data_IF_761597647445
#
_entry.id   IF_761597647445
#
_cell.length_a   1.000
_cell.length_b   1.000
_cell.length_c   1.000
_cell.angle_alpha   90.00
_cell.angle_beta   90.00
_cell.angle_gamma   90.00
#
_symmetry.space_group_name_H-M   'P 1'
#
loop_
_entity.id
_entity.type
_entity.pdbx_description
1 polymer ?
#
# COMPACT_ATOMS: atom_id res chain seq x y z
N UNK A 1 -21.68 30.80 14.47
CA UNK A 1 -20.82 30.47 14.98
C UNK A 1 -19.99 30.02 13.97
N UNK A 2 -18.70 29.68 13.83
CA UNK A 2 -17.65 29.57 12.68
C UNK A 2 -17.09 27.80 12.33
N UNK A 3 -17.14 27.00 12.08
CA UNK A 3 -16.68 25.62 11.80
C UNK A 3 -15.19 26.10 11.04
N UNK A 4 -14.29 25.09 12.53
CA UNK A 4 -13.12 25.74 11.92
C UNK A 4 -12.44 24.86 10.88
N UNK A 5 -12.07 25.57 10.05
CA UNK A 5 -11.18 24.57 8.75
C UNK A 5 -10.33 23.42 9.12
N UNK A 6 -9.91 22.97 7.86
CA UNK A 6 -9.28 21.41 8.51
C UNK A 6 -7.56 21.87 8.70
N UNK A 7 -7.51 22.48 8.32
CA UNK A 7 -6.00 23.72 8.34
C UNK A 7 -5.85 24.15 9.92
N UNK A 8 -6.92 24.64 10.39
CA UNK A 8 -6.79 25.32 11.80
C UNK A 8 -7.02 23.79 12.66
N UNK A 9 -7.43 23.10 12.35
CA UNK A 9 -7.55 22.11 13.19
C UNK A 9 -6.52 21.17 13.55
N UNK A 10 -5.75 21.17 11.96
CA UNK A 10 -4.09 20.80 12.12
C UNK A 10 -3.60 21.11 12.53
N UNK A 11 -3.06 22.50 12.40
CA UNK A 11 -2.51 23.59 13.06
C UNK A 11 -2.50 23.71 15.26
N UNK A 12 -3.67 23.27 15.32
CA UNK A 12 -3.92 22.67 16.06
C UNK A 12 -3.57 21.92 17.62
N UNK A 13 -3.91 20.97 16.54
CA UNK A 13 -3.40 19.36 16.96
C UNK A 13 -1.40 19.32 17.07
N UNK A 14 -1.00 19.58 16.23
CA UNK A 14 0.65 19.76 16.11
C UNK A 14 1.04 21.00 17.56
N UNK A 15 0.35 22.19 17.59
CA UNK A 15 0.22 22.35 19.39
C UNK A 15 0.25 21.67 20.17
N UNK A 16 -0.38 20.49 20.56
CA UNK A 16 -0.44 19.69 21.07
C UNK A 16 0.64 18.97 22.12
N UNK A 17 0.85 18.60 23.04
CA UNK A 17 1.65 17.88 23.96
C UNK A 17 1.67 16.12 23.38
N UNK A 18 2.92 15.56 22.79
CA UNK A 18 2.81 14.28 22.31
C UNK A 18 1.95 13.17 22.68
N UNK A 19 1.52 12.97 24.15
CA UNK A 19 0.93 12.18 24.49
C UNK A 19 -0.87 12.60 24.18
N UNK A 20 -0.86 13.80 24.25
CA UNK A 20 -2.77 14.48 23.98
C UNK A 20 -2.78 14.25 22.94
N UNK A 21 -1.74 14.19 21.40
CA UNK A 21 -1.95 13.96 20.30
C UNK A 21 -1.95 12.55 19.63
N UNK A 22 -1.08 11.81 20.91
CA UNK A 22 -1.40 10.21 20.52
C UNK A 22 -2.66 10.05 21.43
N UNK A 23 -3.85 10.51 22.08
CA UNK A 23 -4.92 10.36 22.35
C UNK A 23 -5.79 10.75 21.44
N UNK A 24 -5.66 11.85 20.83
CA UNK A 24 -6.48 12.55 19.52
C UNK A 24 -6.60 11.82 18.60
N UNK A 25 -5.20 11.19 18.15
CA UNK A 25 -5.56 10.41 17.06
C UNK A 25 -5.81 8.55 17.14
N UNK A 26 -5.95 8.20 18.35
CA UNK A 26 -6.10 7.15 18.79
C UNK A 26 -7.98 7.43 18.78
N UNK A 27 -8.48 8.10 19.24
CA UNK A 27 -9.83 8.62 19.30
C UNK A 27 -10.12 8.51 18.11
N UNK A 28 -9.57 9.46 16.47
CA UNK A 28 -9.97 9.95 15.62
C UNK A 28 -9.79 8.33 14.98
N UNK A 29 -9.17 7.46 14.71
CA UNK A 29 -8.71 6.32 14.82
C UNK A 29 -10.26 5.40 14.97
N UNK A 30 -10.50 5.66 15.90
CA UNK A 30 -11.92 4.95 16.96
C UNK A 30 -12.96 5.36 16.12
N UNK A 31 -12.76 6.49 15.97
CA UNK A 31 -14.40 7.17 14.92
C UNK A 31 -14.23 6.88 13.64
N UNK A 32 -13.16 6.67 13.18
CA UNK A 32 -13.34 6.52 11.39
C UNK A 32 -13.60 4.80 11.73
N UNK A 33 -13.17 3.93 12.53
CA UNK A 33 -13.36 2.56 12.49
C UNK A 33 -14.75 1.75 12.65
N UNK A 34 -15.61 3.32 13.16
CA UNK A 34 -17.04 2.80 13.64
C UNK A 34 -17.64 3.32 12.83
N UNK A 35 -16.99 4.10 12.05
CA UNK A 35 -17.81 4.81 10.40
C UNK A 35 -17.37 3.90 9.35
N UNK A 36 -16.22 3.05 9.38
CA UNK A 36 -16.24 2.29 8.17
C UNK A 36 -17.44 1.30 8.14
N UNK A 37 -18.00 1.33 7.05
CA UNK A 37 -18.91 0.13 6.94
C UNK A 37 -18.47 -1.32 7.11
N UNK A 38 -19.12 -2.22 7.50
CA UNK A 38 -18.95 -3.43 7.71
C UNK A 38 -18.35 -3.90 6.47
N UNK A 39 -16.60 -4.26 6.12
CA UNK A 39 -16.28 -4.75 5.16
C UNK A 39 -17.01 -5.96 4.85
N UNK A 40 -18.26 -5.51 3.73
CA UNK A 40 -18.64 -6.47 3.00
C UNK A 40 -17.58 -7.89 3.25
N UNK A 41 -17.67 -9.05 3.56
CA UNK A 41 -17.06 -10.37 3.45
C UNK A 41 -16.62 -10.68 1.79
N UNK A 42 -15.50 -10.13 1.43
CA UNK A 42 -15.92 -10.13 -0.22
C UNK A 42 -15.25 -11.16 0.06
N UNK A 43 -16.47 -12.15 -1.66
CA UNK A 43 -15.50 -13.41 -2.07
C UNK A 43 -13.97 -13.36 -2.55
N UNK A 44 -13.20 -14.31 -2.51
CA UNK A 44 -11.95 -14.38 -2.67
C UNK A 44 -11.93 -13.95 -4.41
N UNK A 45 -13.14 -14.19 -5.20
CA UNK A 45 -13.06 -13.34 -6.67
C UNK A 45 -13.50 -12.07 -6.72
N UNK A 46 -14.10 -11.57 -5.87
CA UNK A 46 -14.30 -9.99 -5.80
C UNK A 46 -12.86 -9.50 -5.39
N UNK A 47 -12.66 -9.99 -4.41
CA UNK A 47 -11.31 -9.61 -3.97
C UNK A 47 -10.17 -9.82 -4.84
N UNK A 48 -9.82 -10.47 -5.48
CA UNK A 48 -9.08 -10.53 -7.09
C UNK A 48 -9.25 -9.51 -7.86
N UNK A 49 -10.72 -9.37 -8.30
CA UNK A 49 -10.62 -8.44 -9.35
C UNK A 49 -10.71 -6.76 -8.86
N UNK A 50 -11.01 -6.47 -7.34
CA UNK A 50 -10.39 -5.31 -6.61
C UNK A 50 -8.97 -4.88 -6.56
N UNK A 51 -8.42 -6.12 -5.98
CA UNK A 51 -6.77 -6.25 -6.09
C UNK A 51 -6.30 -5.69 -7.82
N UNK A 52 -6.96 -6.23 -9.02
CA UNK A 52 -6.44 -5.88 -10.03
C UNK A 52 -7.04 -4.91 -10.78
N UNK A 53 -7.89 -3.79 -10.04
CA UNK A 53 -8.07 -2.66 -10.46
C UNK A 53 -7.37 -1.93 -9.26
N UNK A 54 -7.26 -1.73 -8.62
CA UNK A 54 -6.60 -1.65 -7.53
C UNK A 54 -4.49 -0.83 -7.96
N UNK A 55 -4.12 -2.48 -8.93
CA UNK A 55 -3.17 -2.60 -9.85
C UNK A 55 -3.10 -1.45 -10.75
N UNK A 56 -4.08 -1.57 -11.51
CA UNK A 56 -4.41 -1.05 -12.59
C UNK A 56 -4.36 0.46 -12.35
N UNK A 57 -5.01 1.44 -11.39
CA UNK A 57 -5.12 2.68 -10.64
C UNK A 57 -3.29 3.16 -10.20
N UNK A 58 -2.50 1.83 -9.24
CA UNK A 58 -1.60 2.41 -9.07
C UNK A 58 -0.50 2.20 -10.34
N UNK A 59 -0.73 1.75 -11.23
CA UNK A 59 0.12 1.62 -12.72
C UNK A 59 0.16 2.63 -13.28
N UNK A 60 -1.31 3.71 -13.04
CA UNK A 60 -1.47 4.43 -14.01
C UNK A 60 -1.21 6.07 -13.17
N UNK A 61 -0.69 5.73 -11.68
CA UNK A 61 0.10 6.72 -10.97
C UNK A 61 1.57 7.47 -11.62
N UNK A 62 2.09 8.57 -11.73
CA UNK A 62 3.11 9.15 -12.11
C UNK A 62 4.25 8.08 -11.47
N UNK A 63 4.84 7.09 -12.09
CA UNK A 63 6.13 6.56 -11.02
C UNK A 63 7.18 7.57 -10.88
N UNK A 64 7.27 7.62 -9.23
CA UNK A 64 8.33 8.52 -8.93
C UNK A 64 9.52 8.23 -9.87
N UNK A 65 10.56 8.97 -10.18
CA UNK A 65 11.66 8.53 -11.22
C UNK A 65 12.71 8.10 -10.22
N UNK A 66 13.27 6.93 -10.73
CA UNK A 66 13.63 6.04 -9.03
C UNK A 66 15.01 6.83 -9.34
N UNK A 67 15.79 6.85 -8.21
CA UNK A 67 17.26 7.13 -7.80
C UNK A 67 18.11 6.23 -9.01
N UNK A 68 19.42 6.40 -8.52
CA UNK A 68 20.27 5.98 -9.89
C UNK A 68 20.84 4.48 -8.77
N UNK A 69 20.29 4.84 -7.35
CA UNK A 69 20.86 3.23 -6.51
C UNK A 69 19.25 2.57 -6.50
N UNK A 70 18.10 2.92 -6.54
CA UNK A 70 16.24 2.22 -6.69
C UNK A 70 17.12 1.75 -8.16
N UNK A 71 17.64 2.16 -9.27
CA UNK A 71 17.52 1.72 -10.60
C UNK A 71 18.42 0.17 -10.54
N UNK A 72 19.85 0.61 -10.24
CA UNK A 72 20.66 -0.60 -9.85
C UNK A 72 20.01 -1.83 -8.44
N UNK A 73 19.27 -1.58 -7.41
CA UNK A 73 18.82 -2.88 -7.25
C UNK A 73 17.62 -3.16 -8.19
N UNK A 74 16.69 -2.60 -8.59
CA UNK A 74 15.74 -2.95 -9.68
C UNK A 74 16.72 -4.13 -10.65
N UNK A 75 17.41 -2.96 -11.72
CA UNK A 75 17.85 -4.19 -11.94
C UNK A 75 18.77 -5.35 -11.32
N UNK A 76 19.32 -5.48 -10.06
CA UNK A 76 19.76 -6.80 -9.23
C UNK A 76 18.99 -7.40 -9.21
N UNK A 77 17.24 -6.89 -9.03
CA UNK A 77 16.44 -7.90 -8.34
C UNK A 77 15.83 -8.78 -9.91
N UNK A 78 16.04 -8.25 -10.74
CA UNK A 78 15.59 -8.90 -12.46
C UNK A 78 16.88 -9.34 -13.21
N UNK A 79 18.19 -9.52 -12.55
CA UNK A 79 19.12 -10.61 -13.02
C UNK A 79 19.18 -11.47 -11.86
N UNK A 80 18.82 -11.35 -10.04
CA UNK A 80 18.46 -12.65 -10.20
C UNK A 80 17.45 -13.36 -10.19
N UNK A 81 16.31 -13.02 -10.89
CA UNK A 81 15.32 -13.50 -11.18
C UNK A 81 15.53 -14.15 -12.44
N UNK A 82 16.66 -13.74 -13.49
CA UNK A 82 16.80 -13.93 -14.48
C UNK A 82 17.50 -15.76 -14.91
N UNK A 83 18.64 -15.19 -13.48
CA UNK A 83 19.37 -16.20 -13.04
C UNK A 83 18.62 -17.33 -12.10
N UNK A 84 17.97 -17.21 -11.38
CA UNK A 84 17.13 -18.31 -10.49
C UNK A 84 15.91 -18.77 -10.94
N UNK A 85 15.26 -18.18 -12.13
CA UNK A 85 14.26 -18.52 -12.63
C UNK A 85 14.30 -19.27 -13.49
N UNK A 86 15.11 -19.89 -14.29
CA UNK A 86 15.17 -20.99 -15.20
C UNK A 86 15.25 -22.44 -15.20
N UNK A 87 14.60 -22.85 -13.68
CA UNK A 87 14.70 -24.01 -13.24
C UNK A 87 13.33 -24.81 -13.18
N UNK A 88 11.98 -24.39 -13.62
CA UNK A 88 10.68 -24.76 -13.76
C UNK A 88 10.53 -25.50 -14.99
N UNK A 89 10.79 -25.32 -16.00
CA UNK A 89 10.36 -26.30 -17.41
C UNK A 89 11.23 -26.73 -18.14
N UNK A 90 11.83 -27.95 -16.95
CA UNK A 90 12.66 -28.96 -17.62
C UNK A 90 12.43 -30.39 -16.87
N UNK A 91 10.65 -30.49 -16.87
CA UNK A 91 9.97 -32.05 -16.63
C UNK A 91 10.70 -33.01 -17.71
N UNK A 92 10.96 -34.09 -17.08
CA UNK A 92 10.73 -35.15 -17.46
C UNK A 92 11.02 -35.61 -18.52
N UNK A 93 12.33 -36.05 -19.10
CA UNK A 93 12.42 -36.75 -20.29
C UNK A 93 14.05 -37.51 -20.32
N UNK A 94 14.52 -38.39 -19.51
CA UNK A 94 15.79 -38.87 -19.74
C UNK A 94 16.24 -39.93 -19.05
N UNK A 95 14.75 -41.41 -18.34
CA UNK A 95 15.24 -42.46 -18.63
C UNK A 95 14.38 -43.30 -18.92
N UNK A 96 14.71 -43.48 -20.26
CA UNK A 96 14.22 -44.59 -21.30
C UNK A 96 15.35 -45.48 -21.89
#
# INVERSE_FOLDING_TARGET
>A
MTIPTLDQVMNLAHQLPREQRGQLIARLALELATDTPPRTAMTPDEARAALAEMRQVVAALPQPRLTAGEQLEADRRDRDRALLGRHEDTEDDVHA
#
